data_IF_942252715602
#
_entry.id   IF_942252715602
#
_cell.length_a   1.000
_cell.length_b   1.000
_cell.length_c   1.000
_cell.angle_alpha   90.00
_cell.angle_beta   90.00
_cell.angle_gamma   90.00
#
_symmetry.space_group_name_H-M   'P 1'
#
loop_
_entity.id
_entity.type
_entity.pdbx_description
1 polymer ?
#
# COMPACT_ATOMS: atom_id res chain seq x y z
N UNK A 1 3.04 11.10 26.30
CA UNK A 1 2.04 10.11 25.36
C UNK A 1 2.44 11.06 24.01
N UNK A 2 3.20 10.03 23.15
CA UNK A 2 3.70 10.55 21.62
C UNK A 2 2.61 10.41 21.02
N UNK A 3 2.47 11.94 20.29
CA UNK A 3 1.72 11.80 19.20
C UNK A 3 1.28 10.77 18.21
N UNK A 4 0.41 10.43 17.70
CA UNK A 4 0.28 9.07 16.85
C UNK A 4 1.20 9.16 15.49
N UNK A 5 2.02 8.93 15.38
CA UNK A 5 2.71 8.63 14.25
C UNK A 5 2.36 8.39 12.88
N UNK A 6 0.82 7.56 13.83
CA UNK A 6 -0.07 6.67 12.66
C UNK A 6 -1.35 7.44 12.04
N UNK A 7 -1.12 7.97 10.82
CA UNK A 7 -2.48 8.31 9.94
C UNK A 7 -3.09 6.88 9.36
N UNK A 8 -4.18 6.37 10.93
CA UNK A 8 -4.66 5.32 10.12
C UNK A 8 -5.54 5.10 8.81
N UNK A 9 -6.31 6.05 8.71
CA UNK A 9 -7.08 6.20 7.22
C UNK A 9 -6.12 6.31 6.39
N UNK A 10 -4.85 6.88 6.16
CA UNK A 10 -3.94 7.32 4.97
C UNK A 10 -3.48 5.82 5.01
N UNK A 11 -2.96 4.58 5.98
CA UNK A 11 -2.35 3.51 6.14
C UNK A 11 -3.84 2.36 5.61
N UNK A 12 -4.62 3.07 6.35
CA UNK A 12 -6.02 1.79 5.62
C UNK A 12 -6.45 2.05 4.21
N UNK A 13 -6.33 3.00 3.39
CA UNK A 13 -6.28 3.29 2.21
C UNK A 13 -5.22 3.02 1.26
N UNK A 14 -4.38 3.00 1.87
CA UNK A 14 -2.53 2.49 1.46
C UNK A 14 -2.59 0.80 1.00
N UNK A 15 -3.28 -0.06 1.97
CA UNK A 15 -3.57 -1.45 2.16
C UNK A 15 -4.49 -2.09 1.25
N UNK A 16 -5.61 -0.82 1.13
CA UNK A 16 -6.89 -1.86 0.15
C UNK A 16 -6.21 -0.82 -1.29
N UNK A 17 -5.59 -0.23 -1.74
CA UNK A 17 -5.07 0.36 -3.14
C UNK A 17 -3.93 -1.01 -3.67
N UNK A 18 -3.18 -1.03 -2.49
CA UNK A 18 -2.44 -2.36 -2.44
C UNK A 18 -3.03 -3.48 -2.75
N UNK A 19 -4.16 -4.07 -2.18
CA UNK A 19 -4.86 -5.03 -2.37
C UNK A 19 -5.85 -5.14 -3.49
N UNK A 20 -6.31 -3.71 -3.76
CA UNK A 20 -6.97 -3.97 -5.01
C UNK A 20 -6.31 -4.02 -6.83
N UNK A 21 -4.87 -3.40 -6.05
CA UNK A 21 -4.00 -3.84 -7.49
C UNK A 21 -3.60 -4.91 -7.71
N UNK A 22 -3.33 -5.74 -6.51
CA UNK A 22 -3.24 -7.23 -6.50
C UNK A 22 -4.18 -8.45 -7.04
N UNK A 23 -5.60 -7.81 -6.61
CA UNK A 23 -6.82 -8.45 -6.98
C UNK A 23 -6.91 -8.38 -8.73
N UNK A 24 -6.64 -7.14 -9.25
CA UNK A 24 -7.18 -6.61 -10.27
C UNK A 24 -6.05 -7.76 -11.49
N UNK A 25 -4.72 -7.74 -10.89
CA UNK A 25 -3.81 -8.78 -11.27
C UNK A 25 -4.17 -10.28 -11.46
N UNK A 26 -5.02 -10.44 -10.78
CA UNK A 26 -5.23 -12.22 -10.41
C UNK A 26 -4.23 -12.61 -9.61
N UNK A 27 -3.54 -12.07 -8.48
CA UNK A 27 -2.45 -12.38 -7.79
C UNK A 27 -2.68 -12.84 -6.05
N UNK A 28 -2.01 -13.66 -6.15
CA UNK A 28 -2.37 -14.48 -4.55
C UNK A 28 -0.84 -13.18 -3.86
N UNK A 29 -1.09 -13.04 -2.86
CA UNK A 29 -0.14 -12.42 -1.88
C UNK A 29 1.74 -13.63 -2.09
N UNK A 30 1.54 -15.23 -1.60
CA UNK A 30 2.28 -15.46 -1.82
C UNK A 30 3.36 -15.31 -3.12
N UNK A 31 2.66 -15.34 -4.36
CA UNK A 31 2.85 -14.50 -5.90
C UNK A 31 4.00 -13.14 -5.55
N UNK A 32 3.12 -12.43 -5.14
CA UNK A 32 3.68 -11.00 -4.85
C UNK A 32 5.27 -11.52 -3.70
N UNK A 33 5.10 -11.92 -2.88
CA UNK A 33 6.22 -12.30 -2.35
C UNK A 33 7.39 -12.69 -2.90
N UNK A 34 7.13 -14.14 -3.42
CA UNK A 34 8.46 -14.53 -4.09
C UNK A 34 8.36 -13.73 -5.03
N UNK A 35 8.01 -12.68 -6.29
CA UNK A 35 8.95 -11.84 -7.25
C UNK A 35 9.65 -10.52 -6.71
N UNK A 36 9.02 -10.17 -5.47
CA UNK A 36 9.22 -8.98 -4.85
C UNK A 36 9.91 -8.59 -3.52
N UNK A 37 9.74 -9.87 -3.04
CA UNK A 37 10.51 -10.32 -1.42
C UNK A 37 9.80 -8.94 -0.48
N UNK A 38 8.86 -8.57 -0.80
CA UNK A 38 7.67 -7.98 0.15
C UNK A 38 6.29 -8.67 0.53
N UNK A 39 6.80 -8.75 1.84
CA UNK A 39 5.55 -9.70 2.26
C UNK A 39 3.79 -8.36 2.63
N UNK A 40 3.90 -8.22 1.39
CA UNK A 40 2.18 -7.78 1.26
C UNK A 40 1.08 -8.08 1.75
N UNK A 41 1.22 -9.14 1.97
CA UNK A 41 0.14 -9.32 3.25
C UNK A 41 0.21 -8.58 4.61
N UNK A 42 1.22 -8.28 5.15
CA UNK A 42 1.47 -7.79 6.21
C UNK A 42 1.20 -6.70 6.10
N UNK A 43 1.30 -5.83 4.60
CA UNK A 43 1.24 -4.79 4.48
C UNK A 43 -0.36 -4.48 4.37
N UNK A 44 -1.16 -5.24 3.99
CA UNK A 44 -2.83 -5.58 3.52
C UNK A 44 -3.55 -5.31 4.59
N UNK A 45 -2.79 -5.55 6.20
CA UNK A 45 -3.32 -5.55 7.34
C UNK A 45 -3.71 -4.04 7.23
N UNK A 46 -2.57 -2.76 7.02
CA UNK A 46 -2.68 -1.55 7.40
C UNK A 46 -2.56 -1.07 8.76
N UNK A 47 -2.18 -1.54 9.33
CA UNK A 47 -1.57 -1.31 10.42
C UNK A 47 -0.14 -0.94 10.51
N UNK A 48 0.26 -0.79 9.86
CA UNK A 48 1.67 0.05 9.91
C UNK A 48 2.13 0.67 8.67
N UNK A 49 3.48 1.80 8.67
CA UNK A 49 3.58 1.70 7.83
C UNK A 49 4.70 0.82 6.76
N UNK A 50 4.40 1.47 5.47
CA UNK A 50 5.42 0.56 4.26
C UNK A 50 6.51 2.01 4.08
N UNK A 51 7.56 1.14 3.52
CA UNK A 51 8.64 2.41 3.05
C UNK A 51 8.64 2.56 1.73
N UNK A 52 9.11 3.89 1.34
CA UNK A 52 8.51 4.62 0.02
C UNK A 52 9.69 3.56 -0.90
N UNK A 53 10.66 2.98 -0.49
CA UNK A 53 10.89 2.09 -1.13
C UNK A 53 10.41 0.63 -1.59
N UNK A 54 9.75 0.00 -0.28
CA UNK A 54 9.23 -1.06 -0.89
C UNK A 54 7.39 -0.75 -1.97
N UNK A 55 7.19 0.20 -1.68
CA UNK A 55 5.74 1.15 -2.28
C UNK A 55 6.44 1.50 -3.57
N UNK A 56 7.72 1.94 -4.21
CA UNK A 56 7.95 2.18 -5.10
C UNK A 56 8.18 0.84 -5.93
N UNK A 57 8.88 -0.12 -5.29
CA UNK A 57 9.13 -1.92 -5.83
C UNK A 57 7.14 -2.40 -6.20
N UNK A 58 6.30 -1.80 -5.37
CA UNK A 58 5.31 -2.74 -5.79
C UNK A 58 4.25 -1.86 -6.81
N UNK A 59 4.87 -0.28 -6.78
CA UNK A 59 4.44 0.20 -7.89
C UNK A 59 4.79 -0.94 -9.36
N UNK A 60 6.03 -0.45 -9.84
CA UNK A 60 6.64 -0.70 -10.42
C UNK A 60 6.38 -2.59 -11.18
N UNK A 61 6.64 -3.38 -10.01
CA UNK A 61 5.32 -4.66 -10.13
C UNK A 61 4.30 -4.87 -10.60
N UNK A 62 3.12 -3.53 -10.22
CA UNK A 62 2.41 -3.95 -10.57
C UNK A 62 2.17 -3.06 -11.66
N UNK A 63 3.26 -2.46 -12.49
CA UNK A 63 2.86 -1.63 -13.81
C UNK A 63 2.16 -0.24 -13.58
N UNK A 64 2.39 0.22 -12.52
CA UNK A 64 2.10 1.99 -12.46
C UNK A 64 2.61 2.58 -11.67
N UNK A 65 2.82 4.14 -12.19
CA UNK A 65 3.29 5.05 -11.10
C UNK A 65 2.90 5.07 -9.98
N UNK A 66 3.98 5.95 -9.32
CA UNK A 66 3.75 6.44 -7.84
C UNK A 66 2.62 7.55 -7.97
N UNK A 67 2.35 8.15 -8.97
CA UNK A 67 1.30 9.22 -9.36
C UNK A 67 -0.03 8.47 -9.61
N UNK A 68 -0.01 7.41 -10.30
CA UNK A 68 -1.29 6.39 -10.19
C UNK A 68 -1.56 5.61 -9.11
N UNK A 69 -0.77 5.61 -8.44
CA UNK A 69 -0.68 5.40 -7.20
C UNK A 69 -1.78 5.65 -5.94
N UNK A 70 -1.33 7.12 -5.67
CA UNK A 70 -1.96 8.23 -4.98
C UNK A 70 -3.22 8.85 -5.98
N UNK A 71 -3.51 8.45 -7.05
CA UNK A 71 -4.60 9.34 -8.00
C UNK A 71 -5.85 8.84 -6.65
N UNK A 72 -6.89 9.93 -6.59
CA UNK A 72 -7.55 10.10 -6.26
C UNK A 72 -7.78 9.78 -4.52
N UNK A 73 -6.62 10.25 -4.00
CA UNK A 73 -6.34 10.16 -2.64
C UNK A 73 -7.47 11.36 -1.78
N UNK A 74 -8.20 10.96 -0.88
CA UNK A 74 -8.60 12.24 -0.38
C UNK A 74 -8.59 11.99 1.06
N UNK A 75 -7.35 12.81 1.51
CA UNK A 75 -6.79 12.83 3.29
C UNK A 75 -7.39 14.33 3.88
N UNK A 76 -8.50 14.43 4.46
CA UNK A 76 -9.22 15.32 4.10
C UNK A 76 -9.38 15.14 5.98
N UNK A 77 -8.80 15.60 6.75
CA UNK A 77 -8.94 16.08 8.11
C UNK A 77 -10.13 16.69 8.17
N UNK A 78 -10.90 16.64 8.64
CA UNK A 78 -12.18 17.17 9.25
C UNK A 78 -11.67 18.16 10.09
N UNK A 79 -11.13 19.23 9.96
CA UNK A 79 -10.59 20.13 11.43
C UNK A 79 -11.90 20.67 12.27
#
# INVERSE_FOLDING_TARGET
>A
MGRERYDYELLKWTADRLKALREERGLSQETVYFHTNINIGRIEIGKSNISLTSLSILCKYFGISIEDFFKGISTEQAG
#
